data_IF_697701100646
#
_entry.id   IF_697701100646
#
_cell.length_a   1.000
_cell.length_b   1.000
_cell.length_c   1.000
_cell.angle_alpha   90.00
_cell.angle_beta   90.00
_cell.angle_gamma   90.00
#
_symmetry.space_group_name_H-M   'P 1'
#
loop_
_entity.id
_entity.type
_entity.pdbx_description
1 polymer ?
#
# COMPACT_ATOMS: atom_id res chain seq x y z
N UNK A 1 -13.47 -4.49 16.54
CA UNK A 1 -12.40 -3.86 17.80
C UNK A 1 -11.49 -5.16 18.33
N UNK A 2 -11.93 -5.45 19.35
CA UNK A 2 -11.48 -6.72 20.32
C UNK A 2 -10.39 -7.37 18.71
N UNK A 3 -10.77 -8.32 18.02
CA UNK A 3 -9.94 -9.07 17.06
C UNK A 3 -8.98 -8.42 16.35
N UNK A 4 -9.09 -6.96 16.24
CA UNK A 4 -7.40 -6.01 15.95
C UNK A 4 -6.77 -5.97 17.01
N UNK A 5 -7.26 -5.43 18.76
CA UNK A 5 -6.30 -5.66 19.46
C UNK A 5 -5.41 -6.96 19.62
N UNK A 6 -6.16 -8.02 19.77
CA UNK A 6 -5.33 -9.56 19.80
C UNK A 6 -4.81 -9.63 18.74
N UNK A 7 -4.80 -9.37 17.63
CA UNK A 7 -4.23 -9.91 16.48
C UNK A 7 -4.16 -8.68 15.08
N UNK A 8 -3.27 -7.89 15.29
CA UNK A 8 -3.13 -6.62 14.70
C UNK A 8 -2.91 -6.69 13.17
N UNK A 9 -3.97 -6.85 12.47
CA UNK A 9 -3.97 -6.90 10.90
C UNK A 9 -2.91 -6.53 10.08
N UNK A 10 -2.66 -5.51 9.93
CA UNK A 10 -1.44 -4.75 9.40
C UNK A 10 -0.24 -5.21 9.41
N UNK A 11 0.07 -5.35 11.33
CA UNK A 11 1.61 -5.83 11.73
C UNK A 11 1.53 -7.31 11.25
N UNK A 12 0.43 -8.00 11.41
CA UNK A 12 0.49 -9.42 10.92
C UNK A 12 1.02 -9.34 9.44
N UNK A 13 0.36 -8.75 8.73
CA UNK A 13 0.61 -8.51 6.79
C UNK A 13 2.06 -8.27 6.77
N UNK A 14 2.55 -6.94 7.42
CA UNK A 14 4.33 -6.30 7.35
C UNK A 14 4.94 -7.37 7.83
N UNK A 15 4.57 -8.59 8.80
CA UNK A 15 5.41 -9.72 9.08
C UNK A 15 5.68 -10.58 8.22
N UNK A 16 4.56 -10.82 8.02
CA UNK A 16 4.40 -12.29 7.30
C UNK A 16 5.05 -11.89 5.37
N UNK A 17 4.64 -10.20 5.07
CA UNK A 17 5.08 -10.28 3.75
C UNK A 17 6.37 -10.63 3.30
N UNK A 18 6.29 -11.15 2.12
CA UNK A 18 7.81 -12.14 1.92
C UNK A 18 8.30 -10.89 0.68
N UNK A 19 10.03 -11.12 1.05
CA UNK A 19 10.67 -10.28 0.60
C UNK A 19 10.33 -9.92 -1.20
N UNK A 20 9.88 -10.99 -2.12
CA UNK A 20 9.98 -10.60 -2.87
C UNK A 20 8.33 -9.51 -3.22
N UNK A 21 7.48 -9.13 -2.21
CA UNK A 21 6.63 -8.26 -2.45
C UNK A 21 6.93 -6.66 -1.83
N UNK A 22 8.02 -7.30 -1.49
CA UNK A 22 8.35 -5.69 -0.67
C UNK A 22 9.22 -4.58 -1.67
N UNK A 23 8.67 -3.42 -2.05
CA UNK A 23 9.38 -2.58 -2.86
C UNK A 23 10.66 -1.61 -2.20
N UNK A 24 10.06 -1.43 -0.79
CA UNK A 24 11.29 -0.91 -0.10
C UNK A 24 11.03 -0.81 1.46
N UNK A 25 11.84 -0.74 2.29
CA UNK A 25 12.07 -0.91 3.96
C UNK A 25 13.20 -0.25 4.35
N UNK A 26 12.26 0.52 5.40
CA UNK A 26 13.86 1.37 6.12
C UNK A 26 13.85 0.88 7.64
N UNK A 27 13.94 1.56 8.40
CA UNK A 27 14.25 1.32 10.01
C UNK A 27 12.47 1.63 10.00
N UNK A 28 12.15 2.84 10.01
CA UNK A 28 10.62 3.30 10.42
C UNK A 28 9.46 2.68 9.43
N UNK A 29 9.99 2.17 8.61
CA UNK A 29 8.75 2.37 7.55
C UNK A 29 8.56 1.30 6.34
N UNK A 30 7.77 0.85 5.79
CA UNK A 30 7.70 -0.56 4.90
C UNK A 30 7.08 0.05 3.74
N UNK A 31 7.33 -0.33 2.25
CA UNK A 31 6.53 -0.39 1.28
C UNK A 31 6.47 -1.29 0.62
N UNK A 32 4.89 -1.88 0.55
CA UNK A 32 4.86 -3.32 -0.15
C UNK A 32 3.41 -3.44 -0.77
N UNK A 33 3.26 -4.28 -2.08
CA UNK A 33 2.26 -5.05 -2.88
C UNK A 33 1.79 -5.78 -1.68
N UNK A 34 0.29 -5.85 -1.15
CA UNK A 34 -0.27 -6.23 -0.52
C UNK A 34 -0.26 -8.01 -0.88
N UNK A 35 -0.60 -9.10 -0.53
CA UNK A 35 -0.70 -10.27 -1.31
C UNK A 35 -2.44 -10.57 -1.67
N UNK A 36 -3.26 -9.58 -0.44
CA UNK A 36 -4.31 -9.69 -0.84
C UNK A 36 -4.80 -8.32 -1.37
N UNK A 37 -3.61 -8.10 -2.56
CA UNK A 37 -4.18 -6.29 -3.84
C UNK A 37 -5.07 -6.56 -4.57
N UNK A 38 -6.27 -5.63 -4.71
CA UNK A 38 -7.44 -5.66 -5.53
C UNK A 38 -7.12 -4.79 -6.44
N UNK A 39 -6.72 -3.80 -6.71
CA UNK A 39 -5.78 -3.00 -7.84
C UNK A 39 -4.51 -3.51 -8.54
N UNK A 40 -4.53 -3.28 -9.68
CA UNK A 40 -3.63 -3.60 -10.53
C UNK A 40 -2.02 -2.72 -10.01
N UNK A 41 -0.92 -2.78 -9.26
CA UNK A 41 0.60 -2.56 -8.88
C UNK A 41 -0.29 -1.49 -7.72
N UNK A 42 -0.99 -1.88 -7.13
CA UNK A 42 -1.83 -1.42 -5.52
C UNK A 42 -0.39 -1.65 -4.37
N UNK A 43 -0.12 -1.10 -3.73
CA UNK A 43 1.21 -0.83 -3.02
C UNK A 43 0.38 -0.09 -2.05
N UNK A 44 0.77 -0.49 -0.34
CA UNK A 44 0.64 0.26 0.85
C UNK A 44 1.93 0.95 1.33
N UNK A 45 1.78 1.85 2.08
CA UNK A 45 2.89 2.45 2.95
C UNK A 45 2.50 2.31 4.62
N UNK A 46 3.18 1.51 5.58
CA UNK A 46 2.97 1.81 6.72
C UNK A 46 4.24 1.90 7.44
N UNK A 47 3.92 2.46 9.09
CA UNK A 47 5.20 2.32 9.58
C UNK A 47 5.66 0.61 10.14
N UNK A 48 6.88 0.76 10.63
CA UNK A 48 6.97 -0.42 11.44
C UNK A 48 6.49 -0.71 12.70
N UNK A 49 6.34 0.75 13.42
CA UNK A 49 5.60 0.75 14.56
C UNK A 49 3.96 1.14 14.59
N UNK A 50 3.31 0.58 15.22
CA UNK A 50 1.88 0.13 15.22
C UNK A 50 1.26 1.65 15.94
N UNK A 51 0.75 2.51 14.85
CA UNK A 51 0.73 3.82 15.28
C UNK A 51 -1.10 3.68 14.96
N UNK A 52 -1.87 4.92 15.70
CA UNK A 52 -2.89 5.01 15.17
C UNK A 52 -3.27 5.43 14.27
N UNK A 53 -2.37 6.67 13.78
CA UNK A 53 -2.90 7.45 12.57
C UNK A 53 -1.74 8.38 12.52
N UNK A 54 -1.19 9.66 11.32
CA UNK A 54 0.38 10.09 11.19
C UNK A 54 0.54 11.13 12.41
N UNK A 55 -0.64 11.30 13.47
CA UNK A 55 -0.22 12.48 14.90
C UNK A 55 0.72 11.72 16.18
N UNK A 56 0.71 10.26 15.54
CA UNK A 56 1.34 9.83 16.54
C UNK A 56 3.07 9.27 16.21
N UNK A 57 3.35 9.54 14.91
CA UNK A 57 4.30 9.33 14.27
C UNK A 57 5.84 9.80 14.96
N UNK A 58 6.58 9.59 15.46
CA UNK A 58 7.49 10.17 16.01
C UNK A 58 8.65 11.41 14.15
N UNK A 59 9.17 12.09 14.61
CA UNK A 59 10.03 13.32 13.29
C UNK A 59 10.51 12.23 12.39
N UNK A 60 11.50 11.45 12.99
CA UNK A 60 12.29 9.94 12.04
C UNK A 60 11.56 9.59 11.19
N UNK A 61 9.63 8.39 11.74
CA UNK A 61 8.87 7.79 11.60
C UNK A 61 8.14 8.85 10.14
N UNK A 62 7.76 9.76 10.56
CA UNK A 62 7.16 11.06 9.81
C UNK A 62 8.45 10.80 8.00
N UNK A 63 9.28 11.10 8.59
CA UNK A 63 10.38 11.54 7.67
C UNK A 63 10.47 9.93 6.66
N UNK A 64 10.48 9.03 7.09
CA UNK A 64 10.85 7.46 6.28
C UNK A 64 9.35 7.23 6.06
N UNK A 65 8.05 7.81 6.61
CA UNK A 65 6.75 7.48 5.83
C UNK A 65 6.43 8.04 4.55
N UNK A 66 7.17 9.94 4.56
CA UNK A 66 6.94 10.44 3.83
C UNK A 66 7.80 10.32 2.50
N UNK A 67 9.37 9.77 2.30
CA UNK A 67 9.74 8.71 1.68
C UNK A 67 9.37 8.06 1.00
N UNK A 68 9.31 6.74 1.74
CA UNK A 68 7.96 5.83 0.97
C UNK A 68 7.24 5.85 0.38
N UNK A 69 5.95 6.90 0.81
CA UNK A 69 5.23 7.51 0.13
C UNK A 69 5.75 7.81 -1.56
N UNK A 70 7.04 9.08 -1.29
CA UNK A 70 7.10 9.27 -2.37
C UNK A 70 7.83 8.83 -3.64
N UNK A 71 8.24 7.54 -2.85
CA UNK A 71 9.05 6.61 -3.77
C UNK A 71 7.83 5.49 -4.61
N UNK A 72 7.22 5.43 -3.71
CA UNK A 72 6.06 4.16 -3.94
C UNK A 72 5.39 5.45 -5.43
N UNK A 73 5.10 6.38 -5.31
CA UNK A 73 4.24 7.29 -6.04
C UNK A 73 5.52 7.15 -7.47
N UNK A 74 6.19 7.70 -7.39
CA UNK A 74 7.42 7.55 -8.71
C UNK A 74 7.61 6.89 -9.62
N UNK A 75 7.19 5.31 -8.36
CA UNK A 75 7.21 4.12 -8.85
C UNK A 75 6.35 3.88 -10.11
N UNK A 76 5.28 4.25 -9.45
CA UNK A 76 3.70 3.90 -10.38
C UNK A 76 3.69 5.08 -11.46
N UNK A 77 4.60 6.39 -11.23
CA UNK A 77 4.39 7.43 -12.21
C UNK A 77 5.58 6.77 -14.01
N UNK A 78 6.45 5.81 -13.35
CA UNK A 78 7.10 5.49 -14.21
C UNK A 78 7.13 4.16 -14.66
N UNK A 79 6.12 3.31 -14.15
CA UNK A 79 5.81 2.19 -14.75
C UNK A 79 5.43 2.31 -16.29
N UNK A 80 5.11 2.85 -16.74
CA UNK A 80 4.36 3.27 -17.87
C UNK A 80 5.44 4.66 -18.88
N UNK A 81 6.17 5.57 -18.04
CA UNK A 81 6.56 6.84 -18.48
C UNK A 81 5.71 7.61 -18.33
N UNK A 82 4.46 7.76 -17.56
CA UNK A 82 3.49 8.47 -17.78
C UNK A 82 2.66 8.59 -16.03
N UNK A 83 1.86 9.66 -15.45
CA UNK A 83 1.43 10.01 -14.30
C UNK A 83 0.40 8.63 -14.31
N UNK A 84 0.37 8.40 -12.91
CA UNK A 84 -0.34 7.09 -12.89
C UNK A 84 -1.40 7.72 -12.00
N UNK A 85 -2.91 7.38 -12.26
CA UNK A 85 -4.25 8.01 -11.49
C UNK A 85 -4.31 6.77 -10.73
N UNK A 86 -4.34 6.98 -9.22
CA UNK A 86 -4.53 6.73 -7.89
C UNK A 86 -5.62 7.38 -7.02
N UNK A 87 -5.88 6.19 -6.35
CA UNK A 87 -6.97 6.65 -5.28
C UNK A 87 -6.06 6.46 -4.14
N UNK A 88 -5.64 7.66 -3.55
CA UNK A 88 -4.55 7.19 -2.08
C UNK A 88 -6.07 7.48 -0.63
N UNK A 89 -5.58 5.98 0.02
CA UNK A 89 -6.52 6.38 1.38
C UNK A 89 -5.78 6.37 2.67
N UNK A 90 -6.08 6.80 3.40
CA UNK A 90 -5.44 6.93 4.99
C UNK A 90 -6.13 6.18 5.71
N UNK A 91 -5.57 5.16 6.09
CA UNK A 91 -6.44 4.42 7.15
C UNK A 91 -5.97 4.63 8.78
N UNK A 92 -6.60 5.30 9.28
CA UNK A 92 -6.46 5.85 10.95
C UNK A 92 -7.57 5.03 11.14
N UNK A 93 -7.12 5.01 13.27
CA UNK A 93 -8.18 5.04 14.17
C UNK A 93 -9.60 5.77 14.14
N UNK A 94 -10.53 5.37 14.23
CA UNK A 94 -11.54 6.63 14.72
C UNK A 94 -10.99 7.03 16.30
N UNK A 95 -11.82 7.71 16.81
CA UNK A 95 -11.59 8.27 17.88
C UNK A 95 -11.69 7.46 19.30
N UNK A 96 -11.26 6.75 19.98
CA UNK A 96 -11.57 6.02 20.89
C UNK A 96 -10.62 4.57 20.48
N UNK A 97 -10.32 4.27 19.59
CA UNK A 97 -9.87 2.68 18.85
C UNK A 97 -8.51 2.91 18.75
N UNK A 98 -7.81 3.82 19.12
CA UNK A 98 -6.36 4.17 18.80
C UNK A 98 -5.66 2.98 19.40
N UNK A 99 -5.68 2.01 19.60
CA UNK A 99 -4.93 0.71 20.79
C UNK A 99 -6.05 -0.45 19.60
N UNK A 100 -6.72 -0.43 19.00
CA UNK A 100 -6.89 -1.27 18.03
C UNK A 100 -6.96 -0.65 16.24
N UNK A 101 -5.88 0.08 15.83
CA UNK A 101 -5.72 0.24 14.46
C UNK A 101 -4.20 0.32 14.61
N UNK A 102 -3.70 0.25 12.85
CA UNK A 102 -2.25 0.44 12.92
C UNK A 102 -2.15 1.51 11.10
N UNK A 103 -1.96 2.58 11.11
CA UNK A 103 -2.00 3.37 10.29
C UNK A 103 -1.52 2.99 9.12
N UNK A 104 -2.23 2.98 7.76
CA UNK A 104 -1.42 2.48 6.18
C UNK A 104 -2.18 3.56 5.25
N UNK A 105 -1.06 3.98 4.81
CA UNK A 105 -1.21 4.15 3.41
C UNK A 105 -1.09 3.34 2.31
N UNK A 106 -2.91 3.74 1.99
CA UNK A 106 -2.92 2.35 0.78
C UNK A 106 -3.18 2.93 -0.49
N UNK A 107 -2.56 2.75 -1.64
CA UNK A 107 -2.44 3.37 -2.88
C UNK A 107 -3.18 2.41 -3.97
N UNK A 108 -4.06 2.96 -4.77
CA UNK A 108 -5.50 2.04 -5.14
C UNK A 108 -4.74 2.31 -6.62
N UNK A 109 -4.50 1.97 -7.79
CA UNK A 109 -3.96 2.03 -9.28
C UNK A 109 -4.75 2.13 -9.85
N UNK A 110 -5.34 2.79 -11.15
CA UNK A 110 -6.19 2.13 -11.65
C UNK A 110 -5.99 2.01 -13.38
N UNK A 111 -4.82 1.71 -13.79
CA UNK A 111 -4.14 1.60 -15.15
C UNK A 111 -3.34 0.50 -14.88
N UNK A 112 -3.79 -0.89 -15.46
CA UNK A 112 -3.48 -1.98 -15.67
C UNK A 112 -2.10 -2.40 -16.95
N UNK A 113 -2.24 -1.72 -17.79
CA UNK A 113 -1.44 -1.35 -18.78
C UNK A 113 -1.44 0.07 -19.02
N UNK A 114 -0.33 0.39 -20.13
CA UNK A 114 -0.08 1.83 -20.37
C UNK A 114 -1.26 2.48 -20.85
N UNK A 115 -2.12 2.11 -21.32
CA UNK A 115 -3.47 2.84 -22.46
C UNK A 115 -4.75 1.54 -21.52
N UNK A 116 -4.61 1.26 -20.53
CA UNK A 116 -5.93 0.43 -20.17
C UNK A 116 -6.48 0.48 -18.98
N UNK A 117 -7.60 1.07 -18.27
CA UNK A 117 -7.99 1.41 -17.14
C UNK A 117 -9.05 0.06 -16.90
N UNK A 118 -8.50 0.17 -15.65
CA UNK A 118 -9.63 -1.00 -14.26
C UNK A 118 -11.08 -0.41 -14.36
N UNK A 119 -11.64 -0.83 -14.81
CA UNK A 119 -12.94 -0.54 -14.55
C UNK A 119 -13.70 -1.33 -13.68
N UNK A 120 -14.06 -0.82 -12.43
CA UNK A 120 -15.15 -2.06 -11.28
C UNK A 120 -16.14 -2.39 -12.08
N UNK A 121 -16.54 -3.43 -12.57
CA UNK A 121 -17.71 -3.68 -13.10
C UNK A 121 -18.61 -4.07 -12.03
N UNK A 122 -19.60 -5.06 -12.30
CA UNK A 122 -20.75 -5.73 -11.81
C UNK A 122 -19.84 -6.66 -10.88
N UNK A 123 -18.91 -7.81 -11.26
CA UNK A 123 -18.56 -8.03 -9.93
C UNK A 123 -17.90 -7.79 -8.80
N UNK A 124 -17.17 -6.48 -9.35
CA UNK A 124 -16.14 -5.82 -8.22
C UNK A 124 -17.43 -4.91 -6.82
N UNK A 125 -18.30 -4.80 -7.72
CA UNK A 125 -19.76 -3.41 -7.78
C UNK A 125 -20.55 -4.23 -6.82
N UNK A 126 -21.17 -5.12 -7.10
CA UNK A 126 -22.38 -6.18 -6.29
C UNK A 126 -22.16 -6.95 -5.50
N UNK A 127 -20.97 -8.12 -6.25
CA UNK A 127 -20.41 -8.79 -5.17
C UNK A 127 -18.89 -8.71 -3.98
N UNK A 128 -18.55 -7.72 -4.15
CA UNK A 128 -17.63 -7.22 -3.49
C UNK A 128 -16.20 -8.58 -3.51
N UNK A 129 -16.43 -9.36 -4.68
CA UNK A 129 -15.25 -10.10 -5.46
C UNK A 129 -14.20 -9.24 -6.27
N UNK A 130 -12.61 -9.22 -6.04
CA UNK A 130 -11.75 -8.32 -7.25
C UNK A 130 -11.40 -9.33 -7.56
N UNK A 131 -11.80 -8.93 -9.23
CA UNK A 131 -11.10 -10.14 -10.50
C UNK A 131 -9.63 -8.73 -11.19
N UNK A 132 -8.61 -9.23 -10.50
CA UNK A 132 -7.17 -8.86 -10.61
C UNK A 132 -6.19 -9.37 -11.94
N UNK A 133 -6.05 -8.60 -12.94
CA UNK A 133 -5.03 -9.28 -13.85
C UNK A 133 -3.77 -9.22 -13.58
N UNK A 134 -3.31 -8.50 -12.58
CA UNK A 134 -1.67 -8.57 -12.45
C UNK A 134 -1.64 -9.41 -10.87
N UNK A 135 -0.84 -10.43 -10.99
CA UNK A 135 -0.45 -11.15 -10.08
C UNK A 135 0.35 -10.26 -8.65
N UNK A 136 0.02 -9.78 -7.55
CA UNK A 136 0.70 -9.23 -6.68
C UNK A 136 2.53 -9.52 -6.95
N UNK A 137 3.01 -10.71 -7.01
CA UNK A 137 4.20 -10.99 -7.24
C UNK A 137 4.89 -10.47 -8.56
N UNK A 138 4.35 -10.10 -9.66
CA UNK A 138 4.76 -9.61 -11.01
C UNK A 138 4.14 -7.73 -10.71
N UNK A 139 3.35 -7.91 -9.70
CA UNK A 139 3.58 -6.00 -10.02
C UNK A 139 4.74 -5.55 -9.04
N UNK A 140 4.61 -6.19 -8.19
CA UNK A 140 6.12 -5.93 -6.98
C UNK A 140 7.47 -6.03 -7.89
N UNK A 141 7.44 -7.03 -8.95
CA UNK A 141 8.95 -7.31 -9.52
C UNK A 141 8.85 -5.92 -10.46
N UNK A 142 7.40 -5.71 -10.97
CA UNK A 142 7.76 -4.40 -12.62
C UNK A 142 7.81 -2.97 -11.40
N UNK A 143 7.16 -3.07 -10.08
CA UNK A 143 7.35 -1.37 -9.81
C UNK A 143 8.93 -1.89 -9.01
N UNK A 144 9.86 -2.77 -8.87
CA UNK A 144 10.88 -2.48 -8.16
C UNK A 144 12.12 -2.49 -9.78
N UNK A 145 11.47 -2.50 -11.18
CA UNK A 145 12.47 -2.32 -11.98
C UNK A 145 12.32 -0.96 -12.29
N UNK A 146 11.29 0.03 -11.94
CA UNK A 146 11.31 1.76 -12.41
C UNK A 146 12.55 2.05 -11.84
N UNK A 147 13.02 2.71 -12.57
CA UNK A 147 14.34 3.35 -11.53
C UNK A 147 13.34 5.15 -10.93
N UNK A 148 13.77 5.13 -9.60
CA UNK A 148 13.43 6.46 -8.96
C UNK A 148 14.30 7.15 -8.18
N UNK A 149 15.31 8.15 -8.92
CA UNK A 149 15.58 9.18 -8.45
C UNK A 149 15.54 9.36 -7.31
N UNK A 150 16.39 9.55 -6.38
CA UNK A 150 16.77 9.90 -5.18
C UNK A 150 16.37 11.17 -5.03
#
# INVERSE_FOLDING_TARGET
AEAQKAAPIIKNILDRTPSRLILDKSGHAMTFVPDIARYPYECWVAPQRRTPGPWDLSTDERRDMAYQLQQALRRLDGLFGKPMPYVLSAQVAPVGYEDSYHFTLQVWPIRRAEDKLKFLASVEQVSGVFLVDVPPAAAAEALRNVEVGG
#
